data_IF_716200131728
#
_entry.id   IF_716200131728
#
_cell.length_a   1.000
_cell.length_b   1.000
_cell.length_c   1.000
_cell.angle_alpha   90.00
_cell.angle_beta   90.00
_cell.angle_gamma   90.00
#
_symmetry.space_group_name_H-M   'P 1'
#
loop_
_entity.id
_entity.type
_entity.pdbx_description
1 polymer ?
#
# COMPACT_ATOMS: atom_id res chain seq x y z
N UNK A 1 0.75 -7.16 6.11
CA UNK A 1 1.94 -7.68 6.50
C UNK A 1 1.73 -7.63 8.26
N UNK A 2 2.50 -8.41 8.69
CA UNK A 2 2.45 -8.19 9.92
C UNK A 2 3.59 -7.71 10.36
N UNK A 3 3.88 -6.45 10.87
CA UNK A 3 5.23 -5.84 11.29
C UNK A 3 5.66 -6.82 12.13
N UNK A 4 6.91 -7.32 11.60
CA UNK A 4 7.50 -8.69 12.20
C UNK A 4 7.79 -8.25 13.78
N UNK A 5 7.35 -6.94 14.75
CA UNK A 5 7.78 -6.87 16.01
C UNK A 5 6.74 -8.03 16.58
N UNK A 6 5.45 -8.88 16.16
CA UNK A 6 5.02 -9.81 17.09
C UNK A 6 6.11 -11.23 16.75
N UNK A 7 6.55 -11.37 15.45
CA UNK A 7 8.00 -11.91 15.47
C UNK A 7 9.15 -12.11 16.20
N UNK A 8 9.75 -11.35 16.62
CA UNK A 8 10.80 -10.63 17.89
C UNK A 8 10.12 -10.36 19.47
N UNK A 9 8.92 -10.98 19.49
CA UNK A 9 8.42 -11.30 20.87
C UNK A 9 8.32 -10.78 22.05
N UNK A 10 7.44 -9.28 21.23
CA UNK A 10 7.13 -7.97 22.22
C UNK A 10 5.86 -7.82 22.19
N UNK A 11 5.48 -7.36 20.90
CA UNK A 11 4.34 -6.71 20.86
C UNK A 11 3.13 -7.19 21.01
N UNK A 12 2.13 -7.45 21.53
CA UNK A 12 0.71 -7.79 21.61
C UNK A 12 -0.35 -6.89 20.60
N UNK A 13 -1.34 -7.46 19.88
CA UNK A 13 -2.08 -6.59 19.03
C UNK A 13 -2.74 -5.46 19.58
N UNK A 14 -2.82 -5.33 20.92
CA UNK A 14 -3.47 -3.88 21.79
C UNK A 14 -2.50 -2.69 21.44
N UNK A 15 -1.71 -3.41 21.58
CA UNK A 15 0.09 -2.75 21.38
C UNK A 15 0.56 -2.19 20.01
N UNK A 16 0.40 -2.73 19.18
CA UNK A 16 0.66 -2.56 17.95
C UNK A 16 -0.37 -1.47 17.08
N UNK A 17 -2.10 -1.66 17.82
CA UNK A 17 -2.96 -0.60 17.22
C UNK A 17 -2.18 0.83 18.24
N UNK A 18 -1.79 0.77 19.53
CA UNK A 18 -1.16 1.91 19.89
C UNK A 18 -0.23 2.29 19.31
N UNK A 19 0.68 1.66 18.71
CA UNK A 19 1.80 2.16 17.97
C UNK A 19 1.44 3.09 16.80
N UNK A 20 0.77 2.77 16.02
CA UNK A 20 0.29 2.82 14.72
C UNK A 20 -0.85 4.02 14.94
N UNK A 21 -1.71 3.51 16.08
CA UNK A 21 -2.53 4.82 16.53
C UNK A 21 -1.31 6.64 16.88
N UNK A 22 -0.33 5.93 16.97
CA UNK A 22 0.39 7.09 17.70
C UNK A 22 1.42 8.13 15.90
N UNK A 23 1.10 7.35 14.67
CA UNK A 23 1.54 7.85 13.84
C UNK A 23 1.14 8.89 13.61
N UNK A 24 1.91 9.89 12.95
CA UNK A 24 1.37 11.31 12.85
C UNK A 24 1.48 12.16 11.28
N UNK A 25 2.80 11.27 11.07
CA UNK A 25 3.21 11.72 8.93
C UNK A 25 2.18 11.21 8.44
N UNK A 26 2.05 11.96 7.42
CA UNK A 26 1.47 11.66 6.26
C UNK A 26 1.74 10.40 5.84
N UNK A 27 0.91 8.91 5.12
CA UNK A 27 1.53 7.88 5.04
C UNK A 27 0.48 7.40 3.59
N UNK A 28 1.17 6.58 3.21
CA UNK A 28 1.08 6.33 1.64
C UNK A 28 0.69 4.66 1.66
N UNK A 29 -0.08 4.08 1.66
CA UNK A 29 -0.33 2.45 1.22
C UNK A 29 -0.73 2.10 0.14
N UNK A 30 0.27 1.20 -0.30
CA UNK A 30 0.14 0.15 -1.44
C UNK A 30 -0.02 -0.75 -1.21
N UNK A 31 -1.18 -1.68 -1.89
CA UNK A 31 -0.90 -3.14 -2.30
C UNK A 31 -2.02 -3.56 -3.36
N UNK A 32 -1.83 -4.70 -4.04
CA UNK A 32 -2.78 -5.32 -4.78
C UNK A 32 -3.77 -6.66 -4.38
N UNK A 33 -4.57 -6.49 -5.33
CA UNK A 33 -5.51 -7.87 -5.06
C UNK A 33 -5.05 -9.14 -4.52
N UNK A 34 -4.02 -9.19 -5.11
CA UNK A 34 -3.22 -10.56 -5.37
C UNK A 34 -2.06 -10.70 -4.25
N UNK A 35 -1.86 -9.58 -3.49
CA UNK A 35 -0.37 -9.43 -2.98
C UNK A 35 -0.36 -10.29 -1.82
N UNK A 36 -0.48 -11.33 -1.65
CA UNK A 36 -0.10 -12.85 -0.72
C UNK A 36 1.70 -12.73 -0.21
N UNK A 37 1.51 -13.10 0.79
CA UNK A 37 2.79 -13.20 0.82
C UNK A 37 3.31 -14.86 1.77
N UNK A 38 3.61 -15.84 1.51
CA UNK A 38 3.59 -16.88 1.96
C UNK A 38 4.85 -17.45 2.15
N UNK A 39 5.50 -17.91 2.92
CA UNK A 39 6.73 -18.64 3.80
C UNK A 39 6.53 -19.57 4.72
N UNK A 40 7.48 -20.32 4.60
CA UNK A 40 7.15 -21.78 5.67
C UNK A 40 6.79 -21.12 7.22
N UNK A 41 5.93 -21.35 7.57
CA UNK A 41 5.44 -20.45 9.05
C UNK A 41 4.55 -19.23 9.00
N UNK A 42 4.67 -18.59 7.79
CA UNK A 42 4.45 -17.39 7.35
C UNK A 42 3.31 -16.84 6.25
N UNK A 43 2.33 -16.44 6.59
CA UNK A 43 1.40 -15.96 5.40
C UNK A 43 0.74 -14.64 5.83
N UNK A 44 0.76 -13.66 4.60
CA UNK A 44 0.21 -12.13 4.67
C UNK A 44 -0.57 -11.92 3.63
N UNK A 45 -1.43 -11.72 3.61
CA UNK A 45 -2.48 -11.16 2.62
C UNK A 45 -2.72 -9.95 2.60
N UNK A 46 -3.89 -9.23 1.64
CA UNK A 46 -3.67 -7.92 1.36
C UNK A 46 -4.88 -7.05 2.34
N UNK A 47 -5.63 -7.28 2.87
CA UNK A 47 -6.59 -7.93 3.83
C UNK A 47 -6.11 -7.36 5.35
N UNK A 48 -4.57 -7.53 5.87
CA UNK A 48 -3.73 -7.35 6.73
C UNK A 48 -3.15 -5.80 6.54
N UNK A 49 -2.75 -5.80 5.30
CA UNK A 49 -2.19 -4.14 5.00
C UNK A 49 -3.22 -3.09 4.76
N UNK A 50 -4.56 -3.46 4.69
CA UNK A 50 -5.67 -2.95 4.84
C UNK A 50 -5.58 -2.27 6.24
N UNK A 51 -5.87 -3.39 6.80
CA UNK A 51 -5.77 -3.57 8.56
C UNK A 51 -4.91 -2.13 9.29
N UNK A 52 -3.86 -2.47 8.78
CA UNK A 52 -2.63 -1.70 9.10
C UNK A 52 -3.31 0.15 8.82
N UNK A 53 -3.49 0.19 7.65
CA UNK A 53 -4.41 1.62 7.00
C UNK A 53 -5.19 1.92 8.00
N UNK A 54 -6.26 1.58 8.40
CA UNK A 54 -7.36 1.48 8.94
C UNK A 54 -6.81 2.00 10.08
N UNK A 55 -5.93 1.37 11.10
CA UNK A 55 -5.30 1.83 12.21
C UNK A 55 -4.68 2.61 12.14
N UNK A 56 -3.87 3.31 11.56
CA UNK A 56 -3.20 4.53 11.52
C UNK A 56 -4.20 5.73 11.70
N UNK A 57 -4.26 6.65 12.32
CA UNK A 57 -4.85 7.82 12.96
C UNK A 57 -4.60 8.89 12.56
N UNK A 58 -3.10 9.08 11.93
CA UNK A 58 -2.60 10.34 11.07
C UNK A 58 -3.72 11.01 10.11
N UNK A 59 -3.04 12.48 10.19
CA UNK A 59 -4.25 13.24 9.40
C UNK A 59 -4.28 13.25 8.20
N UNK A 60 -3.13 12.31 7.18
CA UNK A 60 -2.64 12.56 5.86
C UNK A 60 -2.26 11.23 5.45
N UNK A 61 -3.29 10.28 5.00
CA UNK A 61 -3.36 8.53 4.83
C UNK A 61 -4.01 8.26 3.57
N UNK A 62 -3.20 7.92 2.97
CA UNK A 62 -3.57 7.66 1.51
C UNK A 62 -3.72 5.93 1.41
N UNK A 63 -4.81 5.43 0.77
CA UNK A 63 -4.71 4.30 0.45
C UNK A 63 -5.40 3.21 -1.09
N UNK A 64 -4.47 2.82 -1.60
CA UNK A 64 -4.51 2.39 -2.77
C UNK A 64 -4.36 0.83 -3.03
N UNK A 65 -5.38 0.56 -3.69
CA UNK A 65 -5.52 -1.50 -4.05
C UNK A 65 -5.90 -1.28 -5.38
N UNK A 66 -4.74 -2.19 -6.13
CA UNK A 66 -4.81 -2.54 -7.63
C UNK A 66 -5.21 -3.77 -7.80
N UNK A 67 -6.30 -3.82 -8.52
CA UNK A 67 -6.58 -5.02 -9.44
C UNK A 67 -5.31 -5.95 -9.65
N UNK A 68 -5.36 -7.16 -9.51
CA UNK A 68 -4.16 -8.31 -9.68
C UNK A 68 -3.30 -7.69 -9.18
N UNK A 69 -1.93 -7.91 -9.99
CA UNK A 69 -0.51 -7.89 -9.23
C UNK A 69 -0.18 -8.66 -8.23
N UNK A 70 0.98 -9.20 -7.72
CA UNK A 70 1.37 -9.90 -6.75
C UNK A 70 2.59 -9.16 -5.59
N UNK A 71 2.90 -9.12 -4.76
CA UNK A 71 3.90 -8.36 -4.16
C UNK A 71 5.40 -8.47 -4.40
N UNK A 72 5.59 -9.35 -5.92
CA UNK A 72 6.62 -9.08 -6.17
C UNK A 72 7.07 -7.96 -7.60
N UNK A 73 5.64 -7.51 -7.44
CA UNK A 73 5.69 -6.29 -8.27
C UNK A 73 6.91 -5.04 -8.31
N UNK A 74 7.10 -5.01 -6.91
CA UNK A 74 7.66 -4.20 -6.13
C UNK A 74 8.94 -4.24 -5.72
N UNK A 75 9.49 -5.47 -6.17
CA UNK A 75 10.97 -5.90 -5.75
C UNK A 75 11.72 -6.01 -7.40
N UNK A 76 10.63 -6.05 -8.36
CA UNK A 76 12.05 -5.72 -9.04
C UNK A 76 11.90 -7.65 -9.69
N UNK A 77 11.88 -8.41 -8.57
CA UNK A 77 12.02 -10.15 -9.03
C UNK A 77 11.35 -10.01 -10.58
N UNK A 78 12.16 -10.99 -10.90
CA UNK A 78 11.88 -12.14 -12.21
C UNK A 78 10.20 -12.72 -12.14
N UNK A 79 9.64 -12.43 -12.79
CA UNK A 79 8.34 -13.24 -13.19
C UNK A 79 7.70 -13.57 -14.11
N UNK A 80 6.55 -14.40 -14.08
CA UNK A 80 6.60 -15.26 -15.62
C UNK A 80 5.95 -13.80 -16.58
N UNK A 81 5.87 -14.58 -17.40
CA UNK A 81 5.94 -13.51 -18.50
C UNK A 81 5.07 -13.21 -19.03
N UNK A 82 3.80 -13.82 -19.31
CA UNK A 82 2.17 -13.55 -19.14
C UNK A 82 1.81 -12.45 -17.95
N UNK A 83 2.96 -12.45 -17.10
CA UNK A 83 2.23 -11.38 -15.94
C UNK A 83 3.36 -9.57 -16.42
N UNK A 84 4.32 -10.10 -17.05
CA UNK A 84 4.85 -8.73 -17.12
C UNK A 84 4.42 -7.78 -17.73
N UNK A 85 3.55 -7.53 -18.63
CA UNK A 85 2.88 -6.48 -19.22
C UNK A 85 2.04 -5.81 -17.64
N UNK A 86 1.16 -6.66 -17.39
CA UNK A 86 0.72 -6.06 -16.19
C UNK A 86 1.23 -5.41 -15.01
N UNK A 87 2.54 -6.07 -14.47
CA UNK A 87 3.12 -5.49 -13.46
C UNK A 87 3.86 -4.55 -13.78
N UNK A 88 4.18 -4.58 -15.09
CA UNK A 88 4.89 -2.67 -15.69
C UNK A 88 3.71 -1.68 -15.82
N UNK A 89 2.71 -1.74 -16.19
CA UNK A 89 1.56 -1.08 -15.81
C UNK A 89 1.44 -0.43 -14.45
N UNK A 90 1.28 -1.66 -13.54
CA UNK A 90 0.95 -1.74 -12.30
C UNK A 90 2.33 -0.70 -11.52
N UNK A 91 3.40 -1.26 -11.92
CA UNK A 91 5.02 -0.54 -11.29
C UNK A 91 4.62 1.39 -11.73
N UNK A 92 4.47 1.84 -13.19
CA UNK A 92 4.16 2.72 -13.53
C UNK A 92 3.31 3.66 -12.60
N UNK A 93 2.25 2.81 -12.43
CA UNK A 93 1.10 3.28 -11.67
C UNK A 93 1.14 3.68 -10.38
N UNK A 94 2.08 3.01 -9.36
CA UNK A 94 2.52 3.20 -8.32
C UNK A 94 3.77 3.96 -8.24
N UNK A 95 4.56 4.15 -8.95
CA UNK A 95 5.83 5.59 -9.49
C UNK A 95 4.68 6.53 -8.99
N UNK A 96 3.73 7.16 -10.24
CA UNK A 96 3.35 7.81 -10.58
C UNK A 96 2.85 8.41 -9.48
N UNK A 97 1.63 7.55 -8.47
CA UNK A 97 1.19 7.88 -7.30
C UNK A 97 1.88 8.33 -6.25
N UNK A 98 3.00 7.29 -5.88
CA UNK A 98 4.25 8.11 -4.94
C UNK A 98 4.70 9.65 -5.45
N UNK A 99 4.18 9.81 -6.43
CA UNK A 99 5.07 11.06 -7.03
C UNK A 99 3.69 12.25 -6.68
N UNK A 100 2.25 11.86 -6.93
CA UNK A 100 1.38 12.73 -6.87
C UNK A 100 1.06 12.95 -5.02
N UNK A 101 1.63 12.08 -4.69
CA UNK A 101 1.35 11.97 -3.18
C UNK A 101 2.44 12.90 -2.57
N UNK A 102 3.46 12.86 -2.75
CA UNK A 102 4.56 13.94 -2.31
C UNK A 102 4.36 15.37 -2.44
N UNK A 103 3.55 15.59 -3.85
CA UNK A 103 3.32 16.85 -4.61
C UNK A 103 2.34 17.16 -3.75
N UNK A 104 1.30 16.73 -3.30
CA UNK A 104 -0.43 17.23 -2.67
C UNK A 104 0.59 17.35 -0.89
N UNK A 105 1.09 16.45 -0.16
CA UNK A 105 1.52 16.51 0.68
C UNK A 105 2.61 18.00 1.08
N UNK A 106 3.62 17.76 -0.20
CA UNK A 106 4.43 18.99 0.04
C UNK A 106 3.88 20.42 -0.76
N UNK A 107 2.36 20.37 -0.90
CA UNK A 107 1.49 22.09 -1.01
C UNK A 107 1.94 22.18 -2.10
N UNK A 108 2.57 21.35 -3.00
CA UNK A 108 3.18 21.57 -4.71
C UNK A 108 1.09 21.76 -5.27
N UNK A 109 0.27 20.87 -4.99
CA UNK A 109 -0.67 20.93 -6.06
C UNK A 109 -1.87 19.97 -4.98
N UNK A 110 -3.12 20.74 -4.25
CA UNK A 110 -3.94 20.44 -3.85
C UNK A 110 -4.92 19.09 -4.43
N UNK A 111 -4.58 19.09 -5.79
CA UNK A 111 -5.34 17.97 -6.80
C UNK A 111 -4.55 16.97 -7.32
N UNK A 112 -3.50 16.54 -7.10
CA UNK A 112 -2.60 15.68 -7.47
C UNK A 112 -2.88 14.61 -7.44
N UNK A 113 -3.54 13.55 -5.91
CA UNK A 113 -3.69 12.18 -5.96
C UNK A 113 -5.41 12.09 -7.02
N UNK A 114 -6.20 13.27 -6.31
CA UNK A 114 -7.40 13.09 -7.51
C UNK A 114 -7.31 13.14 -9.32
N UNK A 115 -6.43 13.63 -9.43
CA UNK A 115 -5.97 13.90 -10.68
C UNK A 115 -5.49 12.64 -11.03
N UNK A 116 -4.89 11.99 -10.56
CA UNK A 116 -3.83 10.44 -10.60
C UNK A 116 -5.26 9.37 -10.30
N UNK A 117 -6.07 9.51 -9.32
CA UNK A 117 -6.84 8.66 -9.28
C UNK A 117 -7.83 8.85 -10.39
N UNK A 118 -8.52 9.71 -11.06
CA UNK A 118 -9.14 9.75 -12.06
C UNK A 118 -8.36 9.02 -13.19
N UNK A 119 -7.50 9.28 -13.48
CA UNK A 119 -6.54 8.84 -14.47
C UNK A 119 -6.13 7.17 -15.18
N UNK A 120 -6.30 6.59 -13.25
CA UNK A 120 -5.93 5.40 -13.24
C UNK A 120 -7.17 4.05 -12.77
N UNK A 121 -8.66 4.92 -12.78
CA UNK A 121 -9.68 4.39 -12.14
C UNK A 121 -9.74 3.06 -12.04
N UNK A 122 -9.90 2.52 -14.17
CA UNK A 122 -9.76 1.17 -14.14
C UNK A 122 -8.68 0.39 -13.47
N UNK A 123 -8.02 0.53 -12.92
CA UNK A 123 -6.36 -0.26 -12.04
C UNK A 123 -6.83 -0.07 -10.65
N UNK A 124 -8.05 0.08 -10.05
CA UNK A 124 -8.11 0.36 -8.84
C UNK A 124 -9.19 -0.36 -8.63
N UNK A 125 -9.07 -1.62 -6.97
CA UNK A 125 -9.75 -2.21 -6.29
C UNK A 125 -10.53 -1.20 -5.61
N UNK A 126 -9.75 -0.35 -5.00
CA UNK A 126 -9.99 0.51 -3.50
C UNK A 126 -9.12 1.56 -3.83
N UNK A 127 -9.59 2.89 -3.51
CA UNK A 127 -8.97 3.87 -3.03
C UNK A 127 -9.39 4.99 -2.07
N UNK A 128 -8.86 5.45 -0.90
CA UNK A 128 -9.32 5.97 0.01
C UNK A 128 -8.06 7.00 0.51
N UNK A 129 -8.63 8.21 0.67
CA UNK A 129 -7.88 9.40 1.40
C UNK A 129 -8.48 10.17 2.39
N UNK A 130 -7.88 10.27 3.04
CA UNK A 130 -8.22 11.65 4.55
C UNK A 130 -7.53 12.47 4.71
#
# INVERSE_FOLDING_TARGET
MRLGIDAVGGVSTDNLAAVLAAIAVPTLHITNTMDEIEVPGYHSTPDERIDIYQAISGPEKVLAVFYGGNHNIFSGRRQKPELALENQVLKAATQSLSLAFVRQVGGQSILALRLWQQQHQPLLARFEQT
#
